data_IF_915246477768
#
_entry.id   IF_915246477768
#
_cell.length_a   1.000
_cell.length_b   1.000
_cell.length_c   1.000
_cell.angle_alpha   90.00
_cell.angle_beta   90.00
_cell.angle_gamma   90.00
#
_symmetry.space_group_name_H-M   'P 1'
#
loop_
_entity.id
_entity.type
_entity.pdbx_description
1 polymer ?
#
# COMPACT_ATOMS: atom_id res chain seq x y z
N UNK A 1 -17.63 9.61 8.67
CA UNK A 1 -17.98 8.00 8.61
C UNK A 1 -18.55 7.30 7.71
N UNK A 2 -19.78 7.37 7.39
CA UNK A 2 -20.19 6.48 6.10
C UNK A 2 -19.42 5.97 5.04
N UNK A 3 -18.77 7.88 4.20
CA UNK A 3 -18.08 6.92 2.89
C UNK A 3 -17.08 5.90 3.71
N UNK A 4 -15.98 5.86 4.26
CA UNK A 4 -15.30 4.95 4.94
C UNK A 4 -15.88 3.37 5.40
N UNK A 5 -17.40 3.57 5.95
CA UNK A 5 -17.72 2.47 5.84
C UNK A 5 -18.34 1.33 4.73
N UNK A 6 -18.84 2.45 3.76
CA UNK A 6 -19.03 2.04 2.73
C UNK A 6 -17.63 1.13 1.81
N UNK A 7 -16.77 1.86 1.92
CA UNK A 7 -15.76 0.90 0.85
C UNK A 7 -15.35 0.15 2.11
N UNK A 8 -15.34 -0.41 3.32
CA UNK A 8 -15.24 -1.34 4.24
C UNK A 8 -15.82 -2.75 3.35
N UNK A 9 -16.84 -2.55 3.22
CA UNK A 9 -18.20 -3.51 2.62
C UNK A 9 -18.42 -3.35 1.04
N UNK A 10 -17.94 -2.59 0.63
CA UNK A 10 -18.49 -2.68 -0.95
C UNK A 10 -16.83 -4.05 -1.48
N UNK A 11 -17.48 -4.72 -2.29
CA UNK A 11 -16.65 -5.80 -3.19
C UNK A 11 -16.10 -5.71 -4.81
N UNK A 12 -17.50 -5.05 -5.40
CA UNK A 12 -16.92 -4.81 -6.63
C UNK A 12 -16.08 -3.85 -6.52
N UNK A 13 -14.87 -3.93 -7.64
CA UNK A 13 -13.75 -2.98 -7.48
C UNK A 13 -13.90 -1.97 -7.83
N UNK A 14 -14.89 -1.98 -8.81
CA UNK A 14 -15.23 -0.26 -9.91
C UNK A 14 -15.64 0.30 -9.33
N UNK A 15 -16.45 -0.27 -8.45
CA UNK A 15 -17.84 0.81 -7.54
C UNK A 15 -16.73 1.08 -6.18
N UNK A 16 -15.31 0.04 -5.27
CA UNK A 16 -15.14 0.62 -4.38
C UNK A 16 -14.22 1.62 -4.89
N UNK A 17 -13.50 1.45 -6.15
CA UNK A 17 -12.66 2.72 -6.69
C UNK A 17 -12.98 4.21 -6.50
N UNK A 18 -14.23 4.21 -7.28
CA UNK A 18 -15.03 5.23 -6.96
C UNK A 18 -15.35 5.71 -5.53
N UNK A 19 -15.61 4.75 -4.69
CA UNK A 19 -15.54 5.87 -3.74
C UNK A 19 -14.26 6.02 -3.40
N UNK A 20 -13.34 5.11 -3.37
CA UNK A 20 -11.89 5.83 -2.80
C UNK A 20 -11.57 7.43 -3.47
N UNK A 21 -12.02 6.97 -4.65
CA UNK A 21 -11.83 8.56 -5.15
C UNK A 21 -12.19 9.40 -4.42
N UNK A 22 -13.45 9.37 -3.93
CA UNK A 22 -14.38 10.66 -3.38
C UNK A 22 -13.75 10.87 -2.38
N UNK A 23 -13.08 9.98 -1.04
CA UNK A 23 -12.56 9.83 -0.21
C UNK A 23 -11.31 10.40 -0.32
N UNK A 24 -10.48 10.41 -1.55
CA UNK A 24 -9.29 11.22 -1.56
C UNK A 24 -9.73 12.88 -1.99
N UNK A 25 -10.46 13.18 -2.74
CA UNK A 25 -11.12 14.13 -3.19
C UNK A 25 -11.35 15.20 -1.87
N UNK A 26 -11.88 13.95 -0.75
CA UNK A 26 -12.27 15.30 0.16
C UNK A 26 -11.22 15.32 1.61
N UNK A 27 -10.47 14.13 1.57
CA UNK A 27 -9.14 13.93 1.75
C UNK A 27 -8.45 15.50 1.82
N UNK A 28 -8.53 15.54 0.21
CA UNK A 28 -7.64 16.66 -0.07
C UNK A 28 -8.08 18.03 0.19
N UNK A 29 -9.38 18.25 0.21
CA UNK A 29 -9.86 19.58 0.52
C UNK A 29 -10.45 19.98 1.83
N UNK A 30 -10.85 19.01 2.91
CA UNK A 30 -11.40 19.58 3.97
C UNK A 30 -10.01 19.52 5.27
N UNK A 31 -9.36 19.98 4.69
CA UNK A 31 -7.44 19.86 5.34
C UNK A 31 -7.50 19.62 7.04
N UNK A 32 -7.33 19.05 7.68
CA UNK A 32 -5.73 19.74 8.39
C UNK A 32 -4.76 19.08 7.84
N UNK A 33 -4.43 18.24 7.11
CA UNK A 33 -3.29 16.87 6.73
C UNK A 33 -3.09 17.10 5.08
N UNK A 34 -2.11 18.08 5.12
CA UNK A 34 -1.39 17.89 3.40
C UNK A 34 -0.17 16.98 3.66
N UNK A 35 -0.41 15.56 2.82
CA UNK A 35 0.87 14.74 2.40
C UNK A 35 1.80 15.36 1.62
N UNK A 36 3.20 15.81 1.70
CA UNK A 36 3.77 16.41 1.44
C UNK A 36 4.68 15.74 0.32
N UNK A 37 5.12 14.10 0.88
CA UNK A 37 5.73 12.96 -0.12
C UNK A 37 5.31 11.66 0.55
N UNK A 38 5.28 10.66 -0.46
CA UNK A 38 5.29 9.07 0.23
C UNK A 38 6.65 8.84 -0.03
N UNK A 39 7.40 8.29 2.03
CA UNK A 39 8.77 7.92 1.76
C UNK A 39 9.15 6.53 1.31
N UNK A 40 10.04 6.62 0.31
CA UNK A 40 10.48 5.84 -0.10
C UNK A 40 11.48 4.41 1.00
N UNK A 41 11.44 3.65 0.71
CA UNK A 41 11.77 2.09 2.05
C UNK A 41 13.35 1.90 1.38
N UNK A 42 13.85 2.18 1.53
CA UNK A 42 15.42 1.06 0.91
C UNK A 42 15.16 -0.35 1.25
N UNK A 43 15.80 -1.01 0.27
CA UNK A 43 16.21 -2.31 0.53
C UNK A 43 17.51 -2.93 0.43
N UNK A 44 18.40 -2.75 0.95
CA UNK A 44 19.55 -3.28 0.94
C UNK A 44 20.08 -4.80 1.60
N UNK A 45 20.15 -5.17 -0.32
CA UNK A 45 20.03 -7.05 0.21
C UNK A 45 21.74 -7.39 -0.29
N UNK A 46 21.67 -8.78 0.32
CA UNK A 46 22.85 -9.57 -0.64
C UNK A 46 22.77 -9.93 -1.85
N UNK A 47 23.64 -9.96 -3.01
CA UNK A 47 23.73 -10.53 -4.21
C UNK A 47 23.18 -11.56 -4.58
N UNK A 48 23.47 -12.86 -3.46
CA UNK A 48 22.82 -13.67 -3.49
C UNK A 48 21.30 -13.74 -3.25
N UNK A 49 21.06 -12.96 -2.47
CA UNK A 49 19.36 -13.41 -2.09
C UNK A 49 18.10 -12.76 -3.59
N UNK A 50 17.83 -13.57 -3.75
CA UNK A 50 16.66 -13.86 -4.64
C UNK A 50 15.63 -13.74 -4.60
N UNK A 51 14.17 -13.13 -4.96
CA UNK A 51 12.33 -13.75 -4.78
C UNK A 51 12.07 -12.43 -3.75
N UNK A 52 13.65 -11.97 -3.25
CA UNK A 52 12.48 -10.67 -2.42
C UNK A 52 11.80 -9.25 -2.82
N UNK A 53 10.74 -9.21 -2.38
CA UNK A 53 9.53 -8.46 -2.91
C UNK A 53 9.60 -6.75 -2.09
N UNK A 54 9.88 -5.60 -2.49
CA UNK A 54 9.93 -4.51 -1.65
C UNK A 54 8.15 -4.53 -1.78
N UNK A 55 7.76 -4.71 -0.38
CA UNK A 55 6.24 -4.04 0.28
C UNK A 55 5.63 -2.83 0.57
N UNK A 56 6.74 -1.90 1.19
CA UNK A 56 6.50 -0.70 1.40
C UNK A 56 6.85 -0.78 3.10
N UNK A 57 5.64 0.27 4.18
CA UNK A 57 6.12 0.50 5.28
C UNK A 57 5.27 -0.30 6.33
N UNK A 58 4.20 -1.20 5.98
CA UNK A 58 3.13 -1.42 6.45
C UNK A 58 3.03 -3.04 6.33
N UNK A 59 3.62 -3.56 5.62
CA UNK A 59 4.07 -5.02 5.44
C UNK A 59 5.44 -5.42 5.08
N UNK A 60 6.01 -6.21 6.16
CA UNK A 60 7.09 -6.64 5.90
C UNK A 60 7.36 -7.18 5.00
N UNK A 61 8.46 -7.57 4.29
CA UNK A 61 8.57 -7.94 3.12
C UNK A 61 9.13 -9.68 3.53
N UNK A 62 9.63 -9.95 5.03
CA UNK A 62 9.11 -11.07 5.34
C UNK A 62 8.18 -11.94 6.25
N UNK A 63 7.32 -11.25 5.57
CA UNK A 63 5.72 -12.28 5.06
C UNK A 63 5.61 -12.98 4.31
N UNK A 64 6.61 -12.63 2.93
CA UNK A 64 6.81 -13.60 1.74
C UNK A 64 7.81 -14.09 1.65
N UNK A 65 8.52 -14.49 2.93
CA UNK A 65 10.32 -15.48 2.58
C UNK A 65 10.17 -16.55 2.31
N UNK A 66 8.77 -17.03 1.95
CA UNK A 66 8.59 -18.60 1.04
C UNK A 66 9.17 -18.66 -0.20
N UNK A 67 8.99 -16.81 -0.51
CA UNK A 67 9.08 -17.17 -1.92
C UNK A 67 10.52 -16.83 -2.74
N UNK A 68 11.85 -16.84 -1.26
CA UNK A 68 13.15 -16.02 -1.18
C UNK A 68 14.07 -17.49 -1.57
N UNK A 69 14.89 -17.51 -2.40
CA UNK A 69 16.02 -18.15 -2.65
C UNK A 69 17.48 -17.94 -2.96
N UNK A 70 18.44 -18.75 -3.26
CA UNK A 70 19.73 -18.30 -3.27
C UNK A 70 19.67 -18.28 -4.65
N UNK A 71 20.59 -17.02 -5.62
CA UNK A 71 20.90 -17.32 -6.87
C UNK A 71 21.97 -18.84 -6.94
N UNK A 72 21.45 -19.61 -8.46
CA UNK A 72 22.60 -20.54 -8.53
C UNK A 72 24.28 -20.04 -8.49
#
# INVERSE_FOLDING_TARGET
DRLIDAIEVELDRDKRKALWSQLQHLYANDLPVIPLFFRADAYILPGWLQGVRPTGHQFLSTLWIESWNSAP
#
